data_IF_209695386662
#
_entry.id   IF_209695386662
#
_cell.length_a   1.000
_cell.length_b   1.000
_cell.length_c   1.000
_cell.angle_alpha   90.00
_cell.angle_beta   90.00
_cell.angle_gamma   90.00
#
_symmetry.space_group_name_H-M   'P 1'
#
loop_
_entity.id
_entity.type
_entity.pdbx_description
1 polymer ?
#
# COMPACT_ATOMS: atom_id res chain seq x y z
N UNK A 1 32.66 -70.18 50.77
CA UNK A 1 31.89 -69.60 51.02
C UNK A 1 32.88 -68.05 51.33
N UNK A 2 32.11 -67.16 50.44
CA UNK A 2 32.03 -65.84 50.81
C UNK A 2 31.83 -65.28 49.72
N UNK A 3 30.60 -63.98 49.51
CA UNK A 3 30.60 -63.18 48.27
C UNK A 3 30.48 -61.87 49.29
N UNK A 4 30.93 -61.27 49.09
CA UNK A 4 30.79 -59.65 49.14
C UNK A 4 29.91 -58.89 47.78
N UNK A 5 28.53 -57.81 48.43
CA UNK A 5 28.18 -57.43 48.42
C UNK A 5 28.37 -55.86 48.06
N UNK A 6 28.08 -55.24 46.25
CA UNK A 6 27.72 -54.08 45.86
C UNK A 6 26.98 -53.22 46.52
N UNK A 7 27.23 -52.20 47.42
CA UNK A 7 26.05 -51.04 47.74
C UNK A 7 26.33 -49.83 46.73
N UNK A 8 24.62 -49.79 46.41
CA UNK A 8 24.38 -48.65 44.97
C UNK A 8 24.03 -47.28 45.92
N UNK A 9 24.96 -46.21 46.01
CA UNK A 9 24.92 -45.02 46.03
C UNK A 9 23.06 -44.13 45.58
N UNK A 10 22.63 -44.23 46.23
CA UNK A 10 21.30 -43.25 46.19
C UNK A 10 21.91 -41.43 45.79
N UNK A 11 20.83 -41.33 44.34
CA UNK A 11 21.50 -40.08 43.87
C UNK A 11 20.81 -38.83 44.84
N UNK A 12 21.62 -37.88 44.96
CA UNK A 12 21.65 -36.74 45.94
C UNK A 12 20.17 -35.61 45.33
N UNK A 13 19.37 -35.76 45.32
CA UNK A 13 18.54 -34.52 44.73
C UNK A 13 18.72 -33.58 44.85
N UNK A 14 19.24 -32.12 44.61
CA UNK A 14 20.10 -31.13 45.21
C UNK A 14 18.56 -30.36 45.36
N UNK A 15 18.67 -29.62 46.18
CA UNK A 15 17.43 -28.42 46.57
C UNK A 15 17.61 -27.50 45.56
N UNK A 16 18.69 -27.27 44.32
CA UNK A 16 18.88 -26.44 43.85
C UNK A 16 18.33 -26.82 41.91
N UNK A 17 18.04 -28.25 42.11
CA UNK A 17 17.27 -28.57 40.72
C UNK A 17 15.87 -28.05 40.93
N UNK A 18 15.30 -28.10 42.28
CA UNK A 18 14.24 -27.70 42.41
C UNK A 18 14.00 -25.93 42.12
N UNK A 19 14.93 -25.33 43.49
CA UNK A 19 14.86 -23.78 42.51
C UNK A 19 14.82 -23.65 41.38
N UNK A 20 16.27 -23.29 40.53
CA UNK A 20 15.88 -24.10 39.27
C UNK A 20 14.59 -24.39 38.21
N UNK A 21 14.25 -25.14 38.54
CA UNK A 21 12.40 -25.35 37.78
C UNK A 21 11.71 -25.00 38.19
N UNK A 22 11.33 -24.09 39.56
CA UNK A 22 10.06 -23.30 40.03
C UNK A 22 10.57 -22.01 39.19
N UNK A 23 11.95 -21.60 38.69
CA UNK A 23 12.36 -20.54 38.15
C UNK A 23 12.23 -20.48 36.74
N UNK A 24 12.05 -21.34 36.39
CA UNK A 24 11.71 -21.48 34.86
C UNK A 24 10.21 -22.06 34.91
N UNK A 25 9.48 -22.17 35.74
CA UNK A 25 8.37 -22.32 35.45
C UNK A 25 7.54 -20.61 35.52
N UNK A 26 8.24 -20.10 36.41
CA UNK A 26 7.75 -18.47 36.90
C UNK A 26 7.89 -17.91 35.29
N UNK A 27 9.29 -17.73 34.81
CA UNK A 27 9.62 -17.45 33.38
C UNK A 27 8.45 -17.91 32.09
N UNK A 28 8.22 -18.82 32.16
CA UNK A 28 7.32 -19.19 31.05
C UNK A 28 5.59 -18.82 31.49
N UNK A 29 5.25 -18.83 33.17
CA UNK A 29 4.03 -18.33 33.19
C UNK A 29 4.15 -16.80 33.11
N UNK A 30 5.14 -16.05 33.76
CA UNK A 30 5.00 -14.50 33.24
C UNK A 30 5.27 -14.02 31.50
N UNK A 31 6.19 -15.19 31.15
CA UNK A 31 5.88 -14.94 29.61
C UNK A 31 4.68 -15.07 28.97
N UNK A 32 3.71 -16.28 29.24
CA UNK A 32 2.33 -16.71 28.82
C UNK A 32 1.31 -15.08 29.12
N UNK A 33 1.62 -14.98 30.29
CA UNK A 33 0.62 -13.68 31.09
C UNK A 33 0.95 -12.44 30.24
N UNK A 34 2.90 -11.93 29.83
CA UNK A 34 2.59 -10.66 29.15
C UNK A 34 2.14 -10.78 27.69
N UNK A 35 2.35 -12.07 27.01
CA UNK A 35 1.85 -12.80 26.02
C UNK A 35 0.36 -12.37 25.95
N UNK A 36 -0.15 -12.70 26.67
CA UNK A 36 -1.59 -11.99 26.84
C UNK A 36 -2.37 -11.06 26.73
N UNK A 37 -1.45 -10.44 28.14
CA UNK A 37 -2.29 -9.11 28.51
C UNK A 37 -1.66 -8.08 26.97
N UNK A 38 -0.67 -8.60 25.91
CA UNK A 38 0.17 -7.50 24.94
C UNK A 38 -1.19 -8.07 23.51
N UNK A 39 -1.70 -9.42 23.66
CA UNK A 39 -2.99 -9.64 22.32
C UNK A 39 -4.13 -9.06 23.28
N UNK A 40 -4.47 -9.33 24.08
CA UNK A 40 -5.68 -8.79 24.70
C UNK A 40 -5.88 -7.10 24.26
N UNK A 41 -4.72 -5.73 24.26
CA UNK A 41 -4.36 -4.88 24.48
C UNK A 41 -4.26 -4.30 22.66
N UNK A 42 -3.59 -5.10 21.99
CA UNK A 42 -3.97 -5.09 20.47
C UNK A 42 -5.10 -5.91 20.13
N UNK A 43 -5.42 -6.54 20.28
CA UNK A 43 -7.08 -6.83 19.65
C UNK A 43 -8.02 -6.38 20.97
N UNK A 44 -7.96 -4.90 21.48
CA UNK A 44 -8.93 -4.33 21.78
C UNK A 44 -9.04 -3.23 21.32
N UNK A 45 -7.39 -2.99 20.86
CA UNK A 45 -7.00 -1.68 20.06
C UNK A 45 -7.41 -1.61 18.79
N UNK A 46 -7.26 -2.90 18.07
CA UNK A 46 -7.60 -3.06 16.73
C UNK A 46 -9.40 -3.39 16.47
N UNK A 47 -9.71 -3.71 17.65
CA UNK A 47 -11.20 -3.74 18.02
C UNK A 47 -12.17 -2.73 18.26
N UNK A 48 -11.33 -1.48 19.23
CA UNK A 48 -11.75 -0.16 18.89
C UNK A 48 -11.28 0.95 17.93
N UNK A 49 -10.71 0.12 16.49
CA UNK A 49 -10.33 1.14 15.57
C UNK A 49 -11.58 0.83 15.02
N UNK A 50 -12.65 1.56 15.06
CA UNK A 50 -13.56 1.58 14.20
C UNK A 50 -13.06 3.33 13.44
N UNK A 51 -13.11 2.83 12.63
CA UNK A 51 -12.93 4.48 11.56
C UNK A 51 -13.69 5.42 11.80
N UNK A 52 -13.05 6.44 13.01
CA UNK A 52 -14.24 7.57 12.86
C UNK A 52 -14.25 8.48 11.76
N UNK A 53 -15.50 7.62 11.41
CA UNK A 53 -15.83 9.18 9.77
C UNK A 53 -17.27 8.17 9.88
N UNK A 54 -17.97 8.38 10.77
CA UNK A 54 -19.10 8.54 10.69
C UNK A 54 -20.04 9.47 11.67
N UNK A 55 -20.70 10.14 11.76
CA UNK A 55 -21.61 11.44 13.05
C UNK A 55 -22.83 10.03 13.15
N UNK A 56 -22.39 10.02 14.75
CA UNK A 56 -23.67 9.81 15.46
C UNK A 56 -24.76 10.01 15.05
N UNK A 57 -25.74 8.92 15.07
CA UNK A 57 -27.28 8.81 15.10
C UNK A 57 -27.95 7.93 16.10
N UNK A 58 -29.42 8.60 16.94
CA UNK A 58 -29.44 8.63 17.94
C UNK A 58 -30.27 7.00 17.83
N UNK A 59 -29.99 6.08 19.16
CA UNK A 59 -30.47 5.19 19.32
C UNK A 59 -32.29 5.10 19.17
N UNK A 60 -32.76 4.29 17.91
CA UNK A 60 -34.20 3.82 18.24
C UNK A 60 -34.02 2.32 18.31
N UNK A 61 -34.49 1.51 19.28
CA UNK A 61 -34.52 0.41 19.20
C UNK A 61 -36.03 -0.59 17.81
N UNK A 62 -35.31 -1.06 16.87
CA UNK A 62 -36.10 -1.44 16.04
C UNK A 62 -35.62 -2.94 15.46
N UNK A 63 -36.02 -3.86 15.41
CA UNK A 63 -35.69 -5.33 14.62
C UNK A 63 -35.79 -5.04 13.31
N UNK A 64 -34.63 -5.47 13.14
CA UNK A 64 -35.02 -5.45 11.35
C UNK A 64 -34.16 -6.44 10.76
N UNK A 65 -35.18 -7.70 9.97
CA UNK A 65 -34.33 -8.70 9.69
C UNK A 65 -33.65 -8.86 8.27
N UNK A 66 -32.44 -10.03 8.26
CA UNK A 66 -31.29 -9.78 7.17
C UNK A 66 -32.44 -10.22 5.86
N UNK A 67 -32.16 -8.81 5.04
CA UNK A 67 -32.25 -8.60 4.03
C UNK A 67 -30.83 -9.10 2.83
N UNK A 68 -31.30 -10.26 1.74
CA UNK A 68 -30.47 -10.16 0.76
C UNK A 68 -30.43 -9.47 -0.35
N UNK A 69 -29.54 -7.66 -0.51
CA UNK A 69 -29.94 -7.04 -0.97
C UNK A 69 -27.89 -6.74 -1.59
N UNK A 70 -27.86 -6.89 -2.47
CA UNK A 70 -26.36 -6.02 -2.51
C UNK A 70 -26.27 -4.26 -1.76
N UNK A 71 -25.62 -4.05 -0.86
CA UNK A 71 -25.71 -2.70 -0.52
C UNK A 71 -24.32 -2.25 -1.55
N UNK A 72 -24.91 -1.73 -2.17
CA UNK A 72 -24.03 -0.96 -3.43
C UNK A 72 -24.04 0.30 -2.32
N UNK A 73 -22.94 0.67 -2.10
CA UNK A 73 -22.57 1.61 -0.89
C UNK A 73 -22.71 2.77 -2.20
N UNK A 74 -24.32 3.13 -1.63
CA UNK A 74 -24.27 4.71 -2.66
C UNK A 74 -23.33 5.99 -2.07
N UNK A 75 -22.14 6.17 -2.76
CA UNK A 75 -21.45 7.00 -2.16
C UNK A 75 -22.61 7.93 -2.57
N UNK A 76 -22.50 9.30 -1.71
CA UNK A 76 -23.27 10.52 -2.32
C UNK A 76 -22.83 10.96 -3.64
N UNK A 77 -23.31 10.63 -4.65
CA UNK A 77 -22.83 10.99 -5.93
C UNK A 77 -22.57 12.63 -6.04
N UNK A 78 -21.60 12.84 -5.90
CA UNK A 78 -20.72 14.47 -5.47
C UNK A 78 -21.22 15.09 -7.17
N UNK A 79 -22.22 15.73 -6.83
CA UNK A 79 -22.21 16.57 -8.21
C UNK A 79 -21.24 17.19 -8.83
N UNK A 80 -20.23 17.45 -8.07
CA UNK A 80 -18.76 18.12 -8.27
C UNK A 80 -17.74 17.42 -9.42
N UNK A 81 -17.13 18.12 -9.88
CA UNK A 81 -16.02 17.67 -10.90
C UNK A 81 -14.88 17.14 -10.02
N UNK A 82 -14.56 15.90 -10.62
CA UNK A 82 -13.31 15.05 -9.49
C UNK A 82 -12.33 14.87 -10.38
N UNK A 83 -11.23 15.40 -10.06
CA UNK A 83 -10.06 15.02 -10.48
C UNK A 83 -8.90 14.23 -10.07
N UNK A 84 -8.26 13.39 -10.56
CA UNK A 84 -7.28 12.22 -10.50
C UNK A 84 -6.55 11.98 -10.38
N UNK A 85 -5.38 12.30 -10.29
CA UNK A 85 -3.91 12.45 -10.59
C UNK A 85 -3.72 10.81 -10.72
N UNK A 86 -3.27 9.96 -12.20
CA UNK A 86 -3.18 8.83 -12.27
C UNK A 86 -1.07 8.95 -12.75
N UNK A 87 -0.32 8.30 -12.03
CA UNK A 87 0.73 8.27 -11.85
C UNK A 87 1.69 6.35 -12.34
N UNK A 88 2.26 6.28 -13.07
CA UNK A 88 3.09 5.88 -13.90
C UNK A 88 4.51 5.45 -13.45
N UNK A 89 4.95 4.43 -12.33
CA UNK A 89 6.25 4.37 -12.51
C UNK A 89 6.70 3.44 -12.60
N UNK A 90 8.12 3.76 -12.85
CA UNK A 90 9.02 2.31 -13.64
C UNK A 90 9.63 1.95 -12.37
N UNK A 91 8.90 1.28 -11.09
CA UNK A 91 9.86 0.83 -10.57
C UNK A 91 9.56 -1.09 -10.52
N UNK A 92 10.58 -1.41 -10.45
CA UNK A 92 10.93 -3.10 -10.82
C UNK A 92 10.90 -3.60 -9.34
N UNK A 93 10.22 -5.42 -9.69
CA UNK A 93 10.10 -5.39 -7.96
C UNK A 93 11.29 -5.98 -7.31
N UNK A 94 12.68 -5.73 -7.93
CA UNK A 94 14.52 -6.12 -7.45
C UNK A 94 14.40 -4.72 -6.75
N UNK A 95 13.86 -4.09 -7.16
CA UNK A 95 14.09 -2.09 -6.79
C UNK A 95 13.35 -1.92 -5.41
N UNK A 96 13.93 -1.05 -4.56
CA UNK A 96 13.50 -0.37 -3.42
C UNK A 96 14.03 0.68 -3.21
N UNK A 97 13.24 1.50 -3.29
CA UNK A 97 13.66 2.87 -3.37
C UNK A 97 12.67 4.31 -4.01
N UNK A 98 13.01 5.48 -3.56
CA UNK A 98 12.64 5.90 -4.17
C UNK A 98 12.50 6.06 -6.01
N UNK A 99 11.53 6.33 -6.85
CA UNK A 99 11.94 6.70 -7.89
C UNK A 99 10.85 7.88 -8.64
N UNK A 100 11.10 7.66 -9.90
CA UNK A 100 10.44 8.98 -10.38
C UNK A 100 9.12 8.29 -11.11
N UNK A 101 8.31 9.48 -11.89
CA UNK A 101 7.19 9.09 -12.85
C UNK A 101 7.45 8.95 -13.90
N UNK A 102 6.92 7.96 -14.74
CA UNK A 102 7.25 8.14 -16.13
C UNK A 102 6.07 8.73 -16.76
N UNK A 103 5.23 8.21 -16.52
CA UNK A 103 3.62 8.90 -17.30
C UNK A 103 2.90 9.42 -15.80
N UNK A 104 1.72 10.82 -16.05
CA UNK A 104 1.77 11.47 -15.76
C UNK A 104 0.09 12.26 -16.04
N UNK A 105 -0.97 11.24 -15.89
CA UNK A 105 -2.37 11.72 -16.20
C UNK A 105 -3.29 12.39 -15.70
N UNK A 106 -3.89 13.61 -15.79
CA UNK A 106 -5.08 14.03 -14.96
C UNK A 106 -6.02 13.51 -15.67
N UNK A 107 -6.79 12.78 -14.46
CA UNK A 107 -8.23 11.88 -15.39
C UNK A 107 -9.55 13.11 -14.60
N UNK A 108 -10.54 13.59 -14.99
CA UNK A 108 -11.39 14.42 -14.67
C UNK A 108 -12.75 13.70 -14.95
N UNK A 109 -13.64 13.57 -13.78
CA UNK A 109 -14.93 12.79 -13.92
C UNK A 109 -15.71 14.21 -13.84
N UNK A 110 -16.46 14.31 -14.21
CA UNK A 110 -17.98 15.39 -13.84
C UNK A 110 -19.27 14.60 -14.66
N UNK A 111 -20.02 14.16 -13.17
CA UNK A 111 -20.82 13.87 -12.79
C UNK A 111 -22.43 14.25 -13.47
N UNK A 112 -21.67 15.66 -13.11
CA UNK A 112 -23.27 16.43 -13.67
C UNK A 112 -23.73 16.57 -15.14
N UNK A 113 -22.14 16.87 -16.15
CA UNK A 113 -22.51 16.70 -17.51
C UNK A 113 -22.31 15.40 -17.86
N UNK A 114 -21.48 14.23 -17.03
CA UNK A 114 -21.39 13.13 -17.63
C UNK A 114 -20.68 12.68 -18.76
N UNK A 115 -19.42 13.40 -18.80
CA UNK A 115 -18.08 14.17 -19.59
C UNK A 115 -17.25 13.53 -18.53
N UNK A 116 -15.55 12.55 -19.57
CA UNK A 116 -15.07 12.21 -18.87
C UNK A 116 -13.45 13.17 -19.59
N UNK A 117 -12.69 13.67 -19.08
CA UNK A 117 -11.11 14.13 -19.57
C UNK A 117 -10.34 13.75 -19.46
N UNK A 118 -9.36 13.40 -20.00
CA UNK A 118 -8.10 13.18 -20.00
C UNK A 118 -6.93 13.92 -20.09
N UNK A 119 -6.03 14.42 -19.12
CA UNK A 119 -5.22 15.63 -19.68
C UNK A 119 -3.46 14.90 -19.15
N UNK A 120 -2.78 14.17 -20.35
CA UNK A 120 -1.68 13.85 -20.21
C UNK A 120 -0.42 14.73 -19.59
N UNK A 121 0.64 14.64 -18.79
CA UNK A 121 1.41 15.65 -18.90
C UNK A 121 2.83 15.32 -18.97
N UNK A 122 3.52 16.02 -19.81
CA UNK A 122 4.65 15.55 -20.21
C UNK A 122 5.86 15.21 -18.56
N UNK A 123 6.79 14.32 -19.06
CA UNK A 123 7.34 14.05 -17.76
C UNK A 123 8.23 14.62 -17.47
N UNK A 124 8.84 15.55 -18.69
CA UNK A 124 9.78 16.72 -18.81
C UNK A 124 9.78 17.83 -18.39
N UNK A 125 8.38 18.41 -17.91
CA UNK A 125 7.64 19.69 -18.07
C UNK A 125 8.26 20.30 -16.88
N UNK A 126 9.42 21.54 -17.13
CA UNK A 126 9.91 21.93 -15.63
C UNK A 126 9.13 22.98 -15.04
N UNK A 127 8.85 22.73 -14.04
CA UNK A 127 7.92 23.36 -12.59
C UNK A 127 8.84 23.35 -11.85
N UNK A 128 8.08 24.85 -11.00
CA UNK A 128 8.21 24.73 -9.87
C UNK A 128 7.49 23.56 -8.33
N UNK A 129 8.54 23.10 -7.64
CA UNK A 129 7.72 22.06 -6.78
C UNK A 129 7.66 22.52 -5.69
N UNK A 130 6.45 22.57 -4.82
CA UNK A 130 5.96 23.73 -3.94
C UNK A 130 6.92 22.39 -2.75
N UNK A 131 6.79 23.92 -1.49
CA UNK A 131 7.28 23.13 -0.24
C UNK A 131 8.90 22.90 0.22
N UNK A 132 9.75 23.03 -1.70
CA UNK A 132 11.34 23.25 -1.65
C UNK A 132 11.79 23.98 -2.32
N UNK A 133 10.78 25.27 -2.97
CA UNK A 133 11.52 26.02 -3.66
C UNK A 133 12.23 25.95 -4.55
N UNK A 134 12.49 24.59 -5.23
CA UNK A 134 13.07 24.01 -6.05
C UNK A 134 12.37 23.76 -7.95
N UNK A 135 13.01 24.38 -8.71
CA UNK A 135 12.90 23.92 -10.04
C UNK A 135 13.09 22.54 -10.65
N UNK A 136 12.83 21.68 -11.06
CA UNK A 136 12.64 20.72 -11.76
C UNK A 136 11.61 20.08 -12.90
N UNK A 137 11.92 18.83 -13.06
CA UNK A 137 11.14 18.15 -14.19
C UNK A 137 9.91 17.88 -13.27
N UNK A 138 9.55 17.77 -13.65
CA UNK A 138 7.59 17.32 -12.68
C UNK A 138 8.07 15.78 -12.04
N UNK A 139 8.49 14.53 -12.67
CA UNK A 139 8.72 13.61 -13.08
C UNK A 139 9.52 13.38 -11.44
N UNK A 140 10.33 14.45 -11.12
CA UNK A 140 11.23 14.44 -9.83
C UNK A 140 10.57 15.27 -8.74
N UNK A 141 9.39 15.58 -8.65
CA UNK A 141 8.69 15.83 -7.51
C UNK A 141 7.90 14.07 -6.81
N UNK A 142 7.80 12.91 -7.84
CA UNK A 142 7.47 11.84 -6.77
C UNK A 142 9.09 10.75 -6.49
N UNK A 143 9.79 11.46 -7.04
CA UNK A 143 11.50 11.31 -6.42
C UNK A 143 11.77 11.53 -5.05
N UNK A 144 11.73 13.01 -5.13
CA UNK A 144 11.77 13.85 -4.15
C UNK A 144 10.99 13.84 -3.05
N UNK A 145 9.55 13.19 -2.99
CA UNK A 145 8.55 12.96 -2.15
C UNK A 145 8.95 11.86 -1.23
N UNK A 146 9.35 11.08 -1.89
CA UNK A 146 9.45 9.90 -1.33
C UNK A 146 11.20 9.71 -0.58
N UNK A 147 12.00 10.49 -1.38
CA UNK A 147 13.35 10.73 -0.86
C UNK A 147 13.56 11.28 0.55
N UNK A 148 12.26 12.14 0.28
CA UNK A 148 12.17 13.37 1.90
C UNK A 148 11.42 13.25 3.04
N UNK A 149 10.91 11.92 2.82
CA UNK A 149 10.03 11.50 3.56
C UNK A 149 8.48 12.19 3.85
N UNK A 150 8.42 13.11 2.68
CA UNK A 150 7.20 13.70 2.53
C UNK A 150 6.08 13.55 3.09
N UNK A 151 4.78 13.80 3.45
CA UNK A 151 3.53 13.80 4.08
C UNK A 151 2.97 13.23 3.46
N UNK A 152 2.77 11.86 3.17
CA UNK A 152 2.39 11.30 1.69
C UNK A 152 3.08 10.58 0.80
N UNK A 153 4.44 10.56 1.08
CA UNK A 153 4.91 10.37 0.12
C UNK A 153 5.11 11.10 -1.34
N UNK A 154 6.11 10.28 -1.93
CA UNK A 154 6.40 10.94 -3.91
C UNK A 154 4.66 11.27 -4.43
N UNK A 155 3.87 10.38 -4.09
CA UNK A 155 2.26 10.84 -5.36
C UNK A 155 1.99 11.81 -4.36
N UNK A 156 1.90 12.24 -2.85
CA UNK A 156 1.28 13.58 -2.40
C UNK A 156 2.30 14.92 -3.06
N UNK A 157 3.57 14.81 -2.62
CA UNK A 157 4.17 15.89 -3.47
C UNK A 157 3.79 16.02 -5.04
N UNK A 158 3.94 14.98 -5.82
CA UNK A 158 3.70 15.01 -6.87
C UNK A 158 2.32 15.08 -7.39
N UNK A 159 0.86 15.19 -6.85
CA UNK A 159 0.13 15.54 -6.23
C UNK A 159 0.04 17.14 -5.86
N UNK A 160 0.40 17.41 -5.41
CA UNK A 160 0.54 19.14 -4.77
C UNK A 160 1.54 19.77 -6.07
N UNK A 161 2.25 19.25 -6.83
CA UNK A 161 3.22 20.25 -7.84
C UNK A 161 2.16 20.05 -9.22
N UNK A 162 1.81 19.10 -9.45
CA UNK A 162 0.73 19.27 -10.59
C UNK A 162 -0.68 20.56 -9.92
N UNK A 163 -0.97 19.78 -9.09
CA UNK A 163 -1.99 20.89 -8.77
C UNK A 163 -1.52 22.67 -8.61
N UNK A 164 -0.41 22.60 -8.10
CA UNK A 164 0.19 23.93 -8.15
C UNK A 164 0.34 24.62 -9.55
N UNK A 165 0.98 23.85 -10.59
CA UNK A 165 1.33 24.10 -11.86
C UNK A 165 -0.01 24.34 -12.88
N UNK A 166 -1.06 23.60 -12.55
CA UNK A 166 -1.79 23.74 -13.28
C UNK A 166 -3.35 24.53 -12.61
N UNK A 167 -2.68 24.91 -11.63
CA UNK A 167 -4.02 25.77 -10.64
C UNK A 167 -5.10 25.23 -10.76
N UNK A 168 -5.79 23.65 -11.00
CA UNK A 168 -6.58 22.91 -10.64
C UNK A 168 -7.01 21.93 -9.19
N UNK A 169 -7.66 21.70 -8.73
CA UNK A 169 -7.91 20.65 -7.50
C UNK A 169 -7.71 19.41 -7.95
N UNK A 170 -6.72 19.18 -7.46
CA UNK A 170 -6.62 16.97 -7.52
C UNK A 170 -7.22 16.83 -6.38
N UNK A 171 -8.44 16.08 -6.46
CA UNK A 171 -8.54 14.75 -5.23
C UNK A 171 -7.95 13.83 -4.81
N UNK A 172 -7.67 13.51 -5.44
CA UNK A 172 -7.07 11.61 -5.66
C UNK A 172 -6.19 11.34 -6.00
N UNK A 173 -5.06 10.99 -5.92
CA UNK A 173 -3.89 9.60 -7.16
C UNK A 173 -4.00 8.23 -7.18
N UNK A 174 -3.78 7.42 -8.12
CA UNK A 174 -3.38 6.33 -8.01
C UNK A 174 -2.06 6.29 -8.38
N UNK A 175 -1.34 5.35 -8.18
CA UNK A 175 0.41 5.12 -8.53
C UNK A 175 0.30 3.87 -8.68
N UNK A 176 0.51 3.55 -9.88
CA UNK A 176 0.35 1.82 -10.65
C UNK A 176 2.42 1.79 -11.38
N UNK A 177 2.69 0.71 -10.84
CA UNK A 177 3.90 0.25 -11.51
C UNK A 177 3.44 -0.69 -12.37
N UNK A 178 4.34 -1.56 -13.37
CA UNK A 178 4.05 -2.00 -14.73
C UNK A 178 3.70 -3.04 -14.34
N UNK A 179 3.67 -3.96 -13.51
CA UNK A 179 3.39 -5.44 -12.53
C UNK A 179 1.82 -5.06 -12.60
N UNK A 180 1.72 -3.97 -11.67
CA UNK A 180 -0.01 -3.50 -11.64
C UNK A 180 -0.74 -3.13 -12.78
N UNK A 181 -0.17 -2.73 -13.55
CA UNK A 181 -0.72 -2.40 -15.07
C UNK A 181 -1.05 -3.62 -15.75
N UNK A 182 0.14 -4.27 -16.05
CA UNK A 182 0.00 -5.82 -16.52
C UNK A 182 -1.43 -6.48 -15.80
N UNK A 183 -1.41 -6.99 -14.68
CA UNK A 183 -2.08 -7.36 -14.03
C UNK A 183 -3.57 -6.64 -14.49
N UNK A 184 -4.06 -5.32 -14.17
CA UNK A 184 -5.33 -4.83 -14.58
C UNK A 184 -5.74 -5.44 -15.82
N UNK A 185 -4.75 -5.02 -16.76
CA UNK A 185 -5.03 -5.29 -18.53
C UNK A 185 -5.22 -7.26 -18.10
N UNK A 186 -4.98 -7.52 -17.96
CA UNK A 186 -5.30 -9.31 -17.91
C UNK A 186 -6.69 -9.49 -17.26
N UNK A 187 -7.22 -8.94 -16.47
CA UNK A 187 -8.28 -8.80 -15.01
C UNK A 187 -9.16 -8.56 -16.32
N UNK A 188 -9.08 -7.89 -16.72
CA UNK A 188 -9.80 -7.19 -17.76
C UNK A 188 -10.35 -7.74 -19.17
N UNK A 189 -9.61 -8.95 -19.35
CA UNK A 189 -9.53 -9.90 -20.53
C UNK A 189 -8.49 -9.32 -21.93
N UNK A 190 -8.03 -7.97 -21.38
CA UNK A 190 -7.21 -7.79 -22.49
C UNK A 190 -7.88 -6.29 -23.04
N UNK A 191 -6.52 -5.75 -24.15
CA UNK A 191 -7.13 -4.49 -24.24
C UNK A 191 -6.90 -4.52 -26.23
N UNK A 192 -8.04 -4.13 -27.11
CA UNK A 192 -7.63 -4.05 -28.53
C UNK A 192 -7.43 -2.93 -29.25
N UNK A 193 -6.22 -2.47 -29.44
CA UNK A 193 -4.81 -1.21 -29.81
C UNK A 193 -5.33 -1.28 -31.67
N UNK A 194 -5.51 0.11 -31.78
CA UNK A 194 -5.78 0.10 -33.56
C UNK A 194 -3.83 0.73 -33.27
N UNK A 195 -3.14 0.03 -33.78
CA UNK A 195 -2.24 0.38 -34.36
C UNK A 195 -1.59 0.90 -35.56
N UNK A 196 -1.60 1.98 -35.93
CA UNK A 196 -1.53 2.70 -37.40
C UNK A 196 -0.56 2.36 -38.44
N UNK A 197 0.48 2.13 -37.90
CA UNK A 197 2.22 1.48 -38.18
C UNK A 197 2.42 0.33 -37.52
N UNK A 198 3.04 -0.17 -38.20
CA UNK A 198 3.97 -1.40 -37.52
C UNK A 198 4.91 -0.81 -37.23
N UNK A 199 5.09 -1.88 -35.54
CA UNK A 199 6.03 -1.21 -34.83
C UNK A 199 7.07 -2.56 -34.92
N UNK A 200 8.57 -2.57 -35.62
CA UNK A 200 9.29 -4.01 -35.78
C UNK A 200 10.55 -2.95 -34.90
N UNK A 201 10.64 -3.25 -33.71
CA UNK A 201 11.73 -3.09 -32.78
C UNK A 201 12.74 -4.52 -31.89
N UNK A 202 14.18 -4.97 -32.59
CA UNK A 202 14.69 -6.05 -31.91
C UNK A 202 15.50 -5.79 -30.77
N UNK A 203 15.47 -4.35 -30.32
CA UNK A 203 16.10 -4.06 -29.38
C UNK A 203 14.78 -3.15 -27.94
N UNK A 204 13.76 -3.84 -28.27
CA UNK A 204 13.55 -3.38 -27.05
C UNK A 204 13.26 -3.98 -25.98
N UNK A 205 13.75 -3.12 -24.58
CA UNK A 205 13.93 -3.32 -23.48
C UNK A 205 13.06 -4.59 -22.82
N UNK A 206 13.71 -5.59 -21.77
CA UNK A 206 12.69 -6.50 -21.25
C UNK A 206 13.06 -6.14 -20.01
N UNK A 207 12.41 -7.18 -19.37
CA UNK A 207 12.37 -6.88 -17.80
C UNK A 207 13.12 -6.76 -16.95
N UNK A 208 14.23 -7.78 -17.48
CA UNK A 208 15.45 -8.04 -17.01
C UNK A 208 17.02 -7.69 -17.65
N UNK A 209 16.90 -6.17 -17.90
CA UNK A 209 17.73 -5.73 -18.71
C UNK A 209 18.35 -6.14 -19.67
N UNK A 210 17.68 -7.03 -20.86
CA UNK A 210 17.88 -7.97 -22.35
C UNK A 210 17.21 -7.02 -23.04
N UNK A 211 16.95 -7.86 -24.10
CA UNK A 211 16.49 -6.75 -25.21
C UNK A 211 15.84 -8.12 -25.71
N UNK A 212 14.31 -8.16 -26.23
CA UNK A 212 13.47 -8.35 -26.84
C UNK A 212 12.94 -8.14 -27.97
N UNK A 213 12.44 -8.86 -29.34
CA UNK A 213 11.78 -8.65 -30.65
C UNK A 213 10.76 -8.07 -30.40
N UNK A 214 10.18 -6.75 -30.36
CA UNK A 214 8.75 -6.41 -30.72
C UNK A 214 7.94 -6.45 -32.35
N UNK A 215 7.53 -7.44 -33.30
CA UNK A 215 6.59 -7.21 -34.28
C UNK A 215 5.65 -7.11 -34.42
N UNK A 216 4.25 -5.62 -34.61
CA UNK A 216 2.65 -5.68 -34.16
C UNK A 216 2.65 -5.03 -35.04
#
# INVERSE_FOLDING_TARGET
MKREAVVAERPHDSAWQRVFMLFTVLLVAGGMFCGYLVYTTVRDLVGRSQLAILPSLPSGTGVVQAQTGQDVVTLPARKERINILLLGIDQREIETGPCRTDTMIVFSIDPESKTASMLSIPRDLWVTIPDYNEHNRINAAHLFGDARDYPGGGPALAKKTVQYTLGVPIHNYVRINFAGFEKIVDTIGGITINVEQAIHDEKYPDEHYGYMTVDI
#
